data_IF_852329899240
#
_entry.id   IF_852329899240
#
_cell.length_a   1.000
_cell.length_b   1.000
_cell.length_c   1.000
_cell.angle_alpha   90.00
_cell.angle_beta   90.00
_cell.angle_gamma   90.00
#
_symmetry.space_group_name_H-M   'P 1'
#
loop_
_entity.id
_entity.type
_entity.pdbx_description
1 polymer ?
#
# COMPACT_ATOMS: atom_id res chain seq x y z
N UNK A 1 66.49 -1.51 -12.30
CA UNK A 1 65.45 -1.54 -13.07
C UNK A 1 65.82 -2.17 -14.40
N UNK A 2 65.31 -3.61 -14.44
CA UNK A 2 65.52 -4.12 -15.61
C UNK A 2 64.05 -3.79 -16.57
N UNK A 3 64.46 -3.56 -17.75
CA UNK A 3 63.36 -3.21 -18.90
C UNK A 3 61.84 -3.76 -18.69
N UNK A 4 61.99 -5.01 -18.27
CA UNK A 4 61.23 -5.76 -18.33
C UNK A 4 60.57 -5.19 -16.93
N UNK A 5 60.64 -5.09 -15.98
CA UNK A 5 59.64 -4.47 -14.48
C UNK A 5 59.66 -3.25 -14.86
N UNK A 6 60.10 -2.48 -15.76
CA UNK A 6 59.35 -1.40 -16.70
C UNK A 6 58.08 -1.08 -17.41
N UNK A 7 58.22 -2.59 -17.74
CA UNK A 7 56.97 -2.87 -18.31
C UNK A 7 56.00 -3.53 -18.31
N UNK A 8 56.50 -4.35 -16.80
CA UNK A 8 55.30 -4.53 -15.98
C UNK A 8 54.76 -3.45 -15.44
N UNK A 9 54.86 -2.80 -14.86
CA UNK A 9 55.03 -1.72 -14.46
C UNK A 9 53.97 -0.67 -15.22
N UNK A 10 54.16 -0.09 -16.35
CA UNK A 10 52.80 0.42 -17.50
C UNK A 10 51.76 -0.92 -17.72
N UNK A 11 51.88 -1.63 -18.01
CA UNK A 11 51.00 -2.99 -17.65
C UNK A 11 50.14 -2.63 -16.75
N UNK A 12 50.33 -2.82 -15.64
CA UNK A 12 50.12 -2.86 -14.40
C UNK A 12 48.95 -1.13 -14.72
N UNK A 13 49.65 -0.20 -14.92
CA UNK A 13 48.88 1.13 -14.92
C UNK A 13 47.93 1.47 -15.73
N UNK A 14 47.51 0.63 -17.00
CA UNK A 14 47.09 0.58 -17.54
C UNK A 14 45.18 -0.25 -17.54
N UNK A 15 45.91 -1.07 -16.07
CA UNK A 15 44.16 -1.64 -15.92
C UNK A 15 43.85 -0.87 -14.54
N UNK A 16 44.55 0.26 -14.17
CA UNK A 16 44.06 1.04 -12.85
C UNK A 16 42.81 2.10 -13.20
N UNK A 17 42.15 2.38 -14.24
CA UNK A 17 41.07 3.06 -15.02
C UNK A 17 39.78 2.44 -14.43
N UNK A 18 40.31 0.97 -15.04
CA UNK A 18 39.30 0.44 -14.71
C UNK A 18 38.61 -0.78 -13.83
N UNK A 19 39.83 -0.82 -12.87
CA UNK A 19 39.63 -0.84 -11.52
C UNK A 19 38.66 -0.03 -10.67
N UNK A 20 39.40 1.45 -10.85
CA UNK A 20 38.80 2.47 -10.52
C UNK A 20 37.41 2.50 -10.45
N UNK A 21 37.38 2.33 -11.75
CA UNK A 21 36.00 2.41 -12.67
C UNK A 21 34.61 1.23 -12.02
N UNK A 22 35.74 0.21 -11.92
CA UNK A 22 34.72 -1.11 -11.37
C UNK A 22 34.29 -0.73 -10.01
N UNK A 23 35.77 -0.27 -9.27
CA UNK A 23 35.14 -0.47 -6.98
C UNK A 23 34.55 1.00 -7.44
N UNK A 24 34.22 2.29 -8.02
CA UNK A 24 33.48 3.07 -8.30
C UNK A 24 31.89 2.60 -8.25
N UNK A 25 31.46 2.00 -9.44
CA UNK A 25 30.92 1.17 -9.68
C UNK A 25 30.01 0.33 -8.57
N UNK A 26 30.95 -0.74 -8.10
CA UNK A 26 30.49 -1.09 -6.97
C UNK A 26 30.14 -0.78 -5.53
N UNK A 27 30.90 0.74 -5.41
CA UNK A 27 29.91 1.41 -4.17
C UNK A 27 29.22 2.35 -4.88
N UNK A 28 28.75 2.98 -6.20
CA UNK A 28 27.77 3.35 -5.92
C UNK A 28 26.17 3.01 -5.43
N UNK A 29 25.03 3.65 -4.62
CA UNK A 29 24.06 2.94 -4.03
C UNK A 29 22.53 3.40 -5.62
N UNK A 30 22.05 2.78 -5.68
CA UNK A 30 20.94 2.63 -5.95
C UNK A 30 20.41 4.32 -5.81
N UNK A 31 19.81 5.01 -6.72
CA UNK A 31 19.05 6.20 -6.72
C UNK A 31 17.59 5.52 -7.02
N UNK A 32 16.41 6.33 -6.34
CA UNK A 32 15.27 6.05 -6.91
C UNK A 32 14.46 7.55 -7.26
N UNK A 33 14.27 7.43 -8.19
CA UNK A 33 13.84 9.00 -8.54
C UNK A 33 12.05 8.28 -8.96
N UNK A 34 11.38 9.49 -7.88
CA UNK A 34 9.11 9.12 -7.73
C UNK A 34 8.60 9.75 -8.24
N UNK A 35 7.75 9.55 -8.94
CA UNK A 35 6.50 10.16 -9.78
C UNK A 35 5.10 9.77 -9.40
N UNK A 36 4.01 10.10 -9.63
CA UNK A 36 2.86 10.03 -9.02
C UNK A 36 2.04 10.57 -10.12
N UNK A 37 1.01 10.12 -10.63
CA UNK A 37 -0.20 11.24 -11.25
C UNK A 37 -1.34 11.51 -10.26
N UNK A 38 -1.48 12.65 -10.82
CA UNK A 38 -2.49 13.28 -9.89
C UNK A 38 -3.65 13.11 -9.60
N UNK A 39 -4.05 12.39 -9.78
CA UNK A 39 -5.20 11.60 -9.01
C UNK A 39 -5.33 10.39 -7.90
N UNK A 40 -5.69 10.78 -6.92
CA UNK A 40 -5.69 10.04 -5.89
C UNK A 40 -7.34 9.25 -5.60
N UNK A 41 -6.97 8.06 -5.50
CA UNK A 41 -8.05 7.17 -5.06
C UNK A 41 -8.18 7.49 -3.69
N UNK A 42 -9.20 7.74 -3.14
CA UNK A 42 -9.99 7.33 -1.47
C UNK A 42 -11.28 6.75 -1.12
N UNK A 43 -11.12 6.06 -0.43
CA UNK A 43 -11.91 5.31 0.07
C UNK A 43 -12.34 4.92 1.58
N UNK A 44 -13.44 4.81 2.08
CA UNK A 44 -13.90 3.58 2.90
C UNK A 44 -15.16 2.54 2.68
N UNK A 45 -13.84 1.23 2.88
CA UNK A 45 -14.41 0.30 2.67
C UNK A 45 -14.72 -1.14 3.92
N UNK A 46 -14.85 -1.93 3.21
CA UNK A 46 -14.81 -3.13 4.53
C UNK A 46 -13.44 -3.12 5.51
N UNK A 47 -12.20 -3.08 4.48
CA UNK A 47 -11.08 -3.04 5.90
C UNK A 47 -10.92 -1.61 5.79
N UNK A 48 -11.33 -1.08 6.08
CA UNK A 48 -11.50 0.82 6.77
C UNK A 48 -10.88 1.69 5.24
N UNK A 49 -10.25 2.98 5.88
CA UNK A 49 -9.87 4.09 5.08
C UNK A 49 -9.05 3.26 4.15
N UNK A 50 -9.27 3.51 3.00
CA UNK A 50 -8.06 3.17 2.00
C UNK A 50 -7.93 4.35 1.10
N UNK A 51 -6.59 4.50 0.30
CA UNK A 51 -5.76 5.90 0.03
C UNK A 51 -5.39 4.99 -1.15
N UNK A 52 -5.50 4.71 -2.64
CA UNK A 52 -4.94 4.47 -3.87
C UNK A 52 -4.20 5.46 -4.85
N UNK A 53 -3.13 5.13 -4.86
CA UNK A 53 -2.50 6.23 -6.24
C UNK A 53 -1.21 5.25 -6.83
N UNK A 54 -1.01 5.93 -7.83
CA UNK A 54 -0.12 5.75 -9.34
C UNK A 54 0.69 6.01 -8.80
N UNK A 55 2.03 5.32 -8.71
CA UNK A 55 3.59 5.79 -8.52
C UNK A 55 4.36 5.28 -9.65
N UNK A 56 5.22 5.94 -10.34
CA UNK A 56 6.17 5.40 -11.02
C UNK A 56 7.82 5.70 -10.65
N UNK A 57 8.24 4.58 -10.35
CA UNK A 57 9.40 4.71 -9.97
C UNK A 57 10.79 4.35 -10.81
N UNK A 58 11.67 5.27 -11.31
CA UNK A 58 12.81 4.68 -11.61
C UNK A 58 14.11 5.08 -11.24
N UNK A 59 14.89 3.44 -10.78
CA UNK A 59 15.98 3.74 -10.62
C UNK A 59 17.07 3.77 -11.26
N UNK A 60 18.17 4.32 -10.88
CA UNK A 60 19.54 4.95 -11.69
C UNK A 60 20.66 4.21 -10.78
N UNK A 61 21.57 3.97 -11.72
CA UNK A 61 22.82 3.66 -11.36
C UNK A 61 22.80 2.07 -10.83
N UNK A 62 21.94 1.58 -10.52
CA UNK A 62 21.61 0.42 -10.16
C UNK A 62 20.43 0.04 -10.11
N UNK A 63 19.57 -1.38 -9.86
CA UNK A 63 18.38 -2.02 -9.32
C UNK A 63 18.50 -1.43 -8.13
N UNK A 64 16.97 -1.00 -8.12
CA UNK A 64 16.77 -1.20 -6.48
C UNK A 64 15.71 -1.85 -5.83
N UNK A 65 15.73 -2.76 -4.68
CA UNK A 65 14.38 -3.43 -4.12
C UNK A 65 13.94 -2.40 -3.04
N UNK A 66 12.17 -2.28 -3.39
CA UNK A 66 11.69 -1.46 -2.53
C UNK A 66 11.13 -2.27 -1.64
N UNK A 67 11.28 -2.59 -0.30
CA UNK A 67 10.46 -3.35 0.28
C UNK A 67 9.57 -3.04 1.40
N UNK A 68 9.37 -1.39 1.80
CA UNK A 68 8.04 -1.01 2.45
C UNK A 68 7.98 0.36 1.72
N UNK A 69 6.75 0.77 1.60
CA UNK A 69 6.14 2.01 1.32
C UNK A 69 5.53 2.69 2.58
N UNK A 70 5.62 3.67 3.41
CA UNK A 70 4.23 4.45 4.11
C UNK A 70 3.76 5.76 3.79
N UNK A 71 2.74 5.83 3.73
CA UNK A 71 1.88 7.11 3.48
C UNK A 71 1.54 8.01 4.90
N UNK A 72 2.37 9.48 4.69
CA UNK A 72 2.11 9.89 6.00
C UNK A 72 0.81 11.06 5.80
N UNK A 73 0.20 10.93 6.47
CA UNK A 73 -1.02 12.02 5.84
C UNK A 73 -0.93 13.26 6.92
N UNK A 74 -1.16 14.53 6.15
CA UNK A 74 -1.60 15.71 7.30
C UNK A 74 -2.71 16.22 7.14
N UNK A 75 -4.20 16.15 7.90
CA UNK A 75 -5.25 16.89 7.80
C UNK A 75 -4.51 18.34 7.69
N UNK A 76 -5.99 18.84 7.69
CA UNK A 76 -6.41 20.30 7.69
C UNK A 76 -6.03 20.96 9.02
N UNK A 77 -6.23 19.88 10.06
CA UNK A 77 -6.33 20.45 11.25
C UNK A 77 -5.42 19.96 11.86
N UNK A 78 -3.90 19.48 11.40
CA UNK A 78 -2.96 19.13 11.64
C UNK A 78 -2.77 17.80 12.26
N UNK A 79 -3.85 16.64 11.97
CA UNK A 79 -3.65 15.49 12.70
C UNK A 79 -2.93 14.69 11.47
N UNK A 80 -2.30 13.37 11.84
CA UNK A 80 -1.12 13.02 11.87
C UNK A 80 -1.63 11.53 11.45
N UNK A 81 -2.12 10.66 10.13
CA UNK A 81 -2.35 9.46 9.37
C UNK A 81 -1.49 9.08 9.46
N UNK A 82 -1.08 7.47 9.44
CA UNK A 82 -0.37 6.37 8.78
C UNK A 82 -0.61 5.38 8.15
N UNK A 83 -0.69 5.24 6.97
CA UNK A 83 -0.95 4.61 5.93
C UNK A 83 -0.12 3.64 5.32
N UNK A 84 -0.38 2.12 5.67
CA UNK A 84 1.32 1.14 4.84
C UNK A 84 0.32 1.11 4.06
N UNK A 85 1.38 0.14 2.77
CA UNK A 85 1.24 -0.39 1.76
C UNK A 85 0.58 -1.84 2.20
N UNK A 86 -0.46 -2.08 1.23
CA UNK A 86 -0.62 -3.61 1.31
C UNK A 86 -0.98 -4.04 0.03
N UNK A 87 -1.09 -3.99 -0.88
CA UNK A 87 -0.91 -4.55 -2.34
C UNK A 87 -0.71 -3.18 -3.41
N UNK A 88 -0.05 -3.85 -4.26
CA UNK A 88 0.06 -3.06 -5.58
C UNK A 88 -0.56 -3.77 -6.99
N UNK A 89 -1.12 -3.17 -7.93
CA UNK A 89 -1.49 -3.73 -9.49
C UNK A 89 -0.48 -3.57 -10.16
N UNK A 90 -0.27 -4.75 -11.34
CA UNK A 90 0.52 -4.23 -12.20
C UNK A 90 -0.03 -4.66 -13.72
N UNK A 91 -0.80 -4.03 -14.58
CA UNK A 91 -1.27 -3.91 -15.96
C UNK A 91 -0.40 -5.04 -16.51
N UNK A 92 -1.11 -6.13 -17.05
CA UNK A 92 -0.18 -7.46 -17.68
C UNK A 92 -0.89 -7.05 -19.26
N UNK A 93 -1.85 -6.89 -19.40
CA UNK A 93 -2.28 -7.03 -21.07
C UNK A 93 -3.23 -5.48 -21.29
N UNK A 94 -3.08 -4.87 -22.39
CA UNK A 94 -4.08 -4.19 -23.54
C UNK A 94 -4.55 -4.78 -24.25
N UNK A 95 -5.98 -5.32 -24.18
CA UNK A 95 -6.49 -5.63 -25.48
C UNK A 95 -6.80 -4.88 -26.45
N UNK A 96 -6.80 -4.64 -27.51
CA UNK A 96 -7.46 -3.58 -28.91
C UNK A 96 -8.32 -4.66 -28.89
N UNK A 97 -9.70 -4.13 -29.06
CA UNK A 97 -10.83 -5.14 -29.41
C UNK A 97 -11.73 -4.19 -30.01
N UNK A 98 -12.87 -4.65 -30.76
CA UNK A 98 -13.69 -4.11 -31.66
C UNK A 98 -14.58 -3.04 -30.71
N UNK A 99 -14.86 -3.60 -29.47
CA UNK A 99 -15.32 -2.87 -28.41
C UNK A 99 -14.69 -2.13 -27.52
N UNK A 100 -13.56 -1.80 -27.43
CA UNK A 100 -12.79 -0.91 -27.04
C UNK A 100 -11.62 -1.65 -26.59
N UNK A 101 -10.63 -0.44 -25.46
CA UNK A 101 -9.26 -1.26 -25.05
C UNK A 101 -9.99 -2.01 -23.71
N UNK A 102 -9.48 -3.37 -23.50
CA UNK A 102 -9.57 -4.29 -22.28
C UNK A 102 -8.17 -4.28 -21.92
N UNK A 103 -8.22 -3.80 -20.15
CA UNK A 103 -6.95 -3.76 -19.35
C UNK A 103 -7.28 -4.79 -18.55
N UNK A 104 -5.79 -5.66 -18.48
CA UNK A 104 -6.00 -6.92 -17.34
C UNK A 104 -5.24 -6.57 -16.40
N UNK A 105 -5.20 -6.36 -15.50
CA UNK A 105 -4.52 -6.27 -14.24
C UNK A 105 -4.75 -6.99 -13.46
N UNK A 106 -3.28 -7.45 -12.50
CA UNK A 106 -3.16 -8.36 -11.61
C UNK A 106 -2.68 -7.75 -10.00
N UNK A 107 -3.90 -7.52 -8.86
CA UNK A 107 -3.35 -7.44 -7.83
C UNK A 107 -2.27 -8.27 -7.33
N UNK A 108 -1.84 -7.49 -6.54
CA UNK A 108 -0.64 -8.50 -5.61
C UNK A 108 -0.21 -8.14 -4.31
N UNK A 109 -0.11 -9.03 -3.09
CA UNK A 109 0.39 -8.44 -1.84
C UNK A 109 1.03 -7.55 -2.63
N UNK A 110 1.39 -6.47 -0.99
CA UNK A 110 2.40 -5.76 -0.70
C UNK A 110 4.06 -6.92 -0.55
N UNK A 111 5.05 -6.83 -1.05
CA UNK A 111 5.82 -7.87 -0.33
C UNK A 111 7.12 -7.11 -1.08
N UNK A 112 7.26 -6.64 -2.50
CA UNK A 112 8.06 -6.00 -2.46
C UNK A 112 8.54 -5.45 -4.15
N UNK A 113 8.72 -4.46 -4.66
CA UNK A 113 9.13 -3.89 -5.72
C UNK A 113 10.06 -4.10 -6.62
N UNK A 114 10.69 -4.67 -7.60
CA UNK A 114 12.20 -4.37 -7.80
C UNK A 114 12.03 -3.35 -9.11
N UNK A 115 12.52 -1.96 -8.81
CA UNK A 115 12.78 -0.91 -9.39
C UNK A 115 14.50 -1.44 -10.73
N UNK A 116 14.27 -2.24 -12.04
CA UNK A 116 14.84 -2.27 -12.80
C UNK A 116 15.75 -0.83 -13.08
N UNK A 117 17.35 -0.81 -13.36
CA UNK A 117 17.97 0.20 -13.55
C UNK A 117 17.52 0.86 -15.15
N UNK A 118 17.42 1.93 -14.95
CA UNK A 118 16.69 2.83 -16.41
C UNK A 118 15.68 2.04 -17.07
N UNK A 119 14.83 1.94 -16.25
CA UNK A 119 13.59 1.20 -16.36
C UNK A 119 12.57 2.04 -16.15
N UNK A 120 11.46 2.72 -16.55
CA UNK A 120 10.29 3.56 -15.45
C UNK A 120 9.18 2.73 -15.45
N UNK A 121 9.06 2.03 -14.26
CA UNK A 121 7.70 0.82 -13.69
C UNK A 121 6.89 2.07 -13.42
N UNK A 122 5.81 1.53 -13.26
CA UNK A 122 4.56 2.07 -12.96
C UNK A 122 3.56 0.94 -12.20
N UNK A 123 3.61 1.01 -11.02
CA UNK A 123 2.84 0.42 -9.73
C UNK A 123 1.13 1.50 -9.46
N UNK A 124 0.40 0.87 -9.62
CA UNK A 124 -1.41 1.34 -8.87
C UNK A 124 -1.07 0.94 -7.08
N UNK A 125 -0.77 1.45 -6.20
CA UNK A 125 -0.44 1.04 -4.84
C UNK A 125 -1.61 1.64 -3.78
N UNK A 126 -2.35 0.37 -3.20
CA UNK A 126 -2.94 0.69 -2.10
C UNK A 126 -2.88 0.72 -1.13
N UNK A 127 -2.88 1.61 -0.04
CA UNK A 127 -2.59 1.74 1.34
C UNK A 127 -3.67 1.41 2.28
N UNK A 128 -3.84 1.04 3.60
CA UNK A 128 -4.34 0.90 4.58
C UNK A 128 -4.06 1.25 5.74
N UNK A 129 -4.64 1.40 6.87
CA UNK A 129 -4.66 1.35 8.26
C UNK A 129 -4.36 0.18 8.82
N UNK A 130 -2.96 -0.11 9.33
CA UNK A 130 -2.51 -1.31 9.83
C UNK A 130 -3.30 -1.44 11.01
N UNK A 131 -3.57 -0.25 11.96
CA UNK A 131 -4.63 -0.34 12.86
C UNK A 131 -5.66 -0.58 13.35
N UNK A 132 -6.62 0.02 12.28
CA UNK A 132 -7.48 -0.47 11.84
C UNK A 132 -7.75 -1.88 11.76
N UNK A 133 -7.10 -2.59 10.40
CA UNK A 133 -7.06 -3.79 10.50
C UNK A 133 -6.74 -4.71 11.61
N UNK A 134 -5.98 -4.47 12.59
CA UNK A 134 -5.77 -5.18 13.49
C UNK A 134 -6.66 -5.37 14.75
N UNK A 135 -7.30 -4.25 15.06
CA UNK A 135 -8.48 -3.71 15.83
C UNK A 135 -10.09 -4.59 14.94
N UNK A 136 -10.14 -4.50 13.82
CA UNK A 136 -11.22 -5.11 12.79
C UNK A 136 -11.18 -6.71 13.49
N UNK A 137 -9.72 -6.99 12.97
CA UNK A 137 -9.24 -8.84 13.04
C UNK A 137 -9.66 -9.38 14.71
N UNK A 138 -9.34 -8.79 15.28
CA UNK A 138 -9.87 -8.55 16.92
C UNK A 138 -11.39 -8.55 17.52
N UNK A 139 -11.58 -7.69 16.94
CA UNK A 139 -13.12 -7.94 16.42
C UNK A 139 -14.12 -8.80 16.51
N UNK A 140 -13.80 -9.01 15.46
CA UNK A 140 -14.25 -10.33 13.80
C UNK A 140 -13.92 -11.04 14.78
N UNK A 141 -13.16 -12.00 14.98
CA UNK A 141 -12.52 -13.02 15.87
C UNK A 141 -13.61 -13.47 17.16
N UNK A 142 -14.08 -12.23 17.93
CA UNK A 142 -14.73 -12.18 19.33
C UNK A 142 -16.20 -12.62 18.48
N UNK A 143 -16.48 -11.70 17.76
CA UNK A 143 -17.93 -11.68 17.21
C UNK A 143 -18.14 -13.36 16.62
N UNK A 144 -17.14 -13.74 16.03
CA UNK A 144 -17.34 -14.94 15.72
C UNK A 144 -17.09 -16.13 16.59
N UNK A 145 -16.77 -16.11 17.37
CA UNK A 145 -16.28 -16.74 18.83
C UNK A 145 -17.53 -17.26 19.28
N UNK A 146 -18.55 -15.77 19.37
CA UNK A 146 -19.89 -15.35 20.04
C UNK A 146 -20.89 -16.00 19.36
N UNK A 147 -20.77 -16.26 17.74
CA UNK A 147 -21.62 -16.99 16.81
C UNK A 147 -21.37 -18.50 17.24
N UNK A 148 -20.50 -18.70 17.01
CA UNK A 148 -20.39 -20.47 17.28
C UNK A 148 -20.35 -21.03 18.55
N UNK A 149 -20.60 -20.16 19.80
CA UNK A 149 -20.89 -20.36 21.07
C UNK A 149 -22.59 -20.54 21.02
N UNK A 150 -23.46 -19.67 20.64
CA UNK A 150 -24.58 -19.93 19.99
C UNK A 150 -24.76 -21.06 19.19
N UNK A 151 -24.27 -21.61 18.44
CA UNK A 151 -24.80 -22.80 17.60
C UNK A 151 -24.52 -23.80 18.00
N UNK A 152 -23.46 -23.87 18.96
CA UNK A 152 -23.29 -25.08 20.01
C UNK A 152 -24.43 -25.18 21.08
N UNK A 153 -25.51 -24.06 21.08
CA UNK A 153 -26.36 -24.22 22.06
C UNK A 153 -27.45 -24.58 21.34
N UNK A 154 -27.81 -24.69 19.84
CA UNK A 154 -28.69 -25.21 19.13
C UNK A 154 -29.33 -24.48 18.58
N UNK A 155 -29.31 -23.11 18.65
CA UNK A 155 -30.15 -22.12 17.93
C UNK A 155 -28.66 -20.90 17.64
N UNK A 156 -29.13 -20.43 16.16
CA UNK A 156 -28.75 -18.90 15.86
C UNK A 156 -30.11 -18.21 16.59
N UNK A 157 -29.83 -17.14 16.89
CA UNK A 157 -30.35 -16.23 17.15
C UNK A 157 -29.93 -15.21 16.49
N UNK A 158 -30.37 -14.21 15.47
CA UNK A 158 -29.68 -13.02 14.80
C UNK A 158 -30.10 -11.87 15.51
N UNK A 159 -31.08 -11.90 16.24
CA UNK A 159 -31.84 -10.96 16.61
C UNK A 159 -30.61 -10.83 18.18
N UNK A 160 -30.46 -11.89 19.06
CA UNK A 160 -29.29 -12.11 20.19
C UNK A 160 -27.87 -11.50 19.05
N UNK A 161 -27.37 -11.92 18.14
CA UNK A 161 -26.33 -11.37 17.12
C UNK A 161 -26.13 -9.64 17.37
N UNK A 162 -27.25 -9.37 16.48
CA UNK A 162 -27.04 -8.05 15.98
C UNK A 162 -27.18 -6.77 17.76
N UNK A 163 -27.80 -7.62 18.87
CA UNK A 163 -28.08 -7.06 20.32
C UNK A 163 -26.31 -6.84 20.64
N UNK A 164 -25.20 -8.04 20.74
CA UNK A 164 -24.27 -8.49 21.01
C UNK A 164 -23.83 -7.18 21.23
N UNK A 165 -22.42 -7.28 22.15
CA UNK A 165 -21.38 -6.33 22.41
C UNK A 165 -20.33 -6.28 21.41
N UNK A 166 -19.92 -7.58 20.68
CA UNK A 166 -19.39 -7.65 19.79
C UNK A 166 -19.48 -6.84 18.22
N UNK A 167 -20.72 -7.50 18.19
CA UNK A 167 -21.33 -6.84 17.21
C UNK A 167 -21.88 -5.13 16.89
N UNK A 168 -21.86 -4.22 18.06
CA UNK A 168 -22.04 -3.54 18.11
C UNK A 168 -20.62 -2.60 18.32
N UNK A 169 -19.77 -3.53 19.07
CA UNK A 169 -17.90 -2.47 19.07
C UNK A 169 -17.12 -2.88 17.60
N UNK A 170 -18.02 -3.93 17.18
CA UNK A 170 -17.59 -3.60 15.49
C UNK A 170 -18.25 -2.87 14.75
N UNK A 171 -19.25 -2.46 14.91
CA UNK A 171 -20.13 -1.29 14.15
C UNK A 171 -19.71 -0.08 14.60
N UNK A 172 -19.47 0.80 15.86
CA UNK A 172 -18.53 1.07 16.64
C UNK A 172 -17.06 1.34 16.25
N UNK A 173 -16.65 0.41 15.76
CA UNK A 173 -15.40 0.70 15.21
C UNK A 173 -15.29 1.52 13.57
N UNK A 174 -16.04 1.16 12.79
CA UNK A 174 -16.88 1.36 11.44
C UNK A 174 -16.84 2.93 11.98
N UNK A 175 -17.78 3.33 12.79
CA UNK A 175 -18.57 4.49 12.69
C UNK A 175 -17.31 6.11 12.78
N UNK A 176 -16.46 5.16 14.03
CA UNK A 176 -15.69 5.77 14.29
C UNK A 176 -13.86 6.04 13.73
N UNK A 177 -13.74 5.37 13.35
CA UNK A 177 -12.77 5.17 12.09
C UNK A 177 -12.27 6.09 10.48
N UNK A 178 -13.57 7.11 10.37
CA UNK A 178 -13.14 7.43 8.91
C UNK A 178 -12.14 8.64 9.79
N UNK A 179 -11.33 8.66 9.01
CA UNK A 179 -10.00 9.65 8.92
C UNK A 179 -10.24 10.97 8.42
N UNK A 180 -11.31 10.51 6.98
CA UNK A 180 -11.41 11.17 5.91
C UNK A 180 -12.61 13.15 6.15
N UNK A 181 -12.00 13.69 5.83
CA UNK A 181 -12.42 15.43 6.38
C UNK A 181 -12.32 16.08 4.96
N UNK A 182 -13.65 17.08 4.32
CA UNK A 182 -13.00 17.71 3.52
C UNK A 182 -12.32 18.83 3.45
N UNK A 183 -11.05 19.38 2.81
CA UNK A 183 -9.94 20.00 2.52
C UNK A 183 -9.07 19.48 2.18
N UNK A 184 -7.26 20.55 2.33
CA UNK A 184 -6.11 19.98 1.44
C UNK A 184 -5.64 19.30 3.05
N UNK A 185 -4.86 17.99 2.44
CA UNK A 185 -3.93 17.11 2.68
C UNK A 185 -2.54 17.08 2.34
N UNK A 186 -1.67 17.06 2.91
CA UNK A 186 -0.23 17.00 2.76
C UNK A 186 0.40 15.49 3.12
N UNK A 187 0.65 15.14 1.70
CA UNK A 187 1.14 13.37 2.38
C UNK A 187 2.50 13.51 1.78
N UNK A 188 3.16 12.47 2.19
CA UNK A 188 4.66 12.06 2.41
C UNK A 188 4.54 10.50 1.89
N UNK A 189 5.05 10.22 1.01
CA UNK A 189 5.14 8.71 0.46
C UNK A 189 6.86 8.51 1.27
N UNK A 190 7.21 7.61 1.94
CA UNK A 190 8.24 7.12 2.50
C UNK A 190 8.56 5.78 2.43
N UNK A 191 9.67 5.56 0.92
CA UNK A 191 10.11 4.49 0.19
C UNK A 191 10.90 4.09 0.74
N UNK A 192 11.04 2.59 1.42
CA UNK A 192 12.54 2.02 2.05
C UNK A 192 13.19 1.03 0.85
N UNK A 193 14.28 1.16 1.10
CA UNK A 193 14.91 0.24 -0.23
C UNK A 193 15.92 -0.45 0.80
N UNK A 194 15.94 -1.87 0.26
CA UNK A 194 16.31 -2.86 1.35
C UNK A 194 18.00 -2.62 1.37
N UNK A 195 18.44 -2.10 -0.42
CA UNK A 195 19.48 -2.80 -0.75
C UNK A 195 20.39 -1.82 0.04
N UNK A 196 20.00 -0.66 0.77
CA UNK A 196 20.90 0.57 1.29
C UNK A 196 20.43 0.93 2.50
N UNK A 197 19.36 0.72 3.07
CA UNK A 197 18.38 1.02 4.10
C UNK A 197 18.11 2.33 3.89
N UNK A 198 17.81 2.95 3.26
CA UNK A 198 17.84 4.15 3.11
C UNK A 198 16.28 4.52 2.68
N UNK A 199 15.54 5.34 3.11
CA UNK A 199 14.40 6.05 2.81
C UNK A 199 14.09 7.15 2.11
N UNK A 200 14.05 6.83 0.88
CA UNK A 200 13.53 8.28 -0.12
C UNK A 200 11.74 8.90 0.47
N UNK A 201 11.83 9.96 -0.05
CA UNK A 201 10.48 10.75 0.67
C UNK A 201 10.05 11.21 -0.42
N UNK A 202 8.92 11.20 -1.08
CA UNK A 202 8.12 11.78 -1.91
C UNK A 202 6.47 12.81 -1.23
N UNK A 203 6.84 13.92 -1.65
CA UNK A 203 5.62 14.64 -0.78
C UNK A 203 4.96 15.15 -2.11
N UNK A 204 3.68 15.45 -1.62
CA UNK A 204 2.27 15.57 -2.38
C UNK A 204 1.22 16.10 -1.49
N UNK A 205 0.39 16.95 -2.17
CA UNK A 205 -0.43 17.33 -1.85
C UNK A 205 -1.78 17.00 -2.71
N UNK A 206 -3.33 16.49 -1.62
CA UNK A 206 -4.66 16.37 -2.69
C UNK A 206 -5.81 17.59 -1.70
N UNK A 207 -6.78 17.40 -2.25
CA UNK A 207 -8.12 17.87 -1.57
C UNK A 207 -9.24 17.26 -1.86
N UNK A 208 -9.73 16.79 -0.26
CA UNK A 208 -11.16 16.18 -1.08
C UNK A 208 -12.20 17.04 -0.61
N UNK A 209 -13.34 17.48 -1.48
CA UNK A 209 -14.38 17.89 -1.66
C UNK A 209 -15.52 17.52 -0.51
N UNK A 210 -16.28 17.90 -0.47
CA UNK A 210 -17.29 18.13 0.80
C UNK A 210 -18.45 17.11 0.42
N UNK A 211 -18.46 16.98 -1.07
CA UNK A 211 -19.25 15.65 -2.14
C UNK A 211 -18.83 14.56 -2.13
N UNK A 212 -17.44 14.48 -1.82
CA UNK A 212 -16.65 13.33 -1.89
C UNK A 212 -16.61 12.60 -0.73
N UNK A 213 -16.44 13.64 0.82
CA UNK A 213 -16.55 13.25 2.09
C UNK A 213 -17.96 12.84 2.34
N UNK A 214 -18.98 13.55 1.50
CA UNK A 214 -20.78 12.91 1.45
C UNK A 214 -20.79 11.40 1.44
N UNK A 215 -20.13 11.13 0.14
CA UNK A 215 -19.89 9.90 -0.55
C UNK A 215 -19.59 8.82 0.28
N UNK A 216 -18.20 9.41 1.06
CA UNK A 216 -17.32 7.98 2.05
C UNK A 216 -18.23 8.08 3.33
N UNK A 217 -19.25 8.97 3.51
CA UNK A 217 -19.88 8.93 4.91
C UNK A 217 -21.44 7.53 4.47
N UNK A 218 -21.41 7.60 3.44
CA UNK A 218 -22.46 7.00 2.70
C UNK A 218 -22.45 5.26 2.39
N UNK A 219 -20.51 5.22 2.79
CA UNK A 219 -20.03 4.00 3.05
C UNK A 219 -19.86 3.70 4.15
N UNK A 220 -20.18 4.43 5.04
CA UNK A 220 -20.46 3.62 6.65
C UNK A 220 -21.81 3.10 6.95
N UNK A 221 -22.85 3.33 6.35
CA UNK A 221 -23.79 2.98 6.42
C UNK A 221 -23.76 1.21 5.21
N UNK A 222 -23.03 1.20 4.28
CA UNK A 222 -22.88 0.05 3.29
C UNK A 222 -22.20 -0.89 4.82
N UNK A 223 -20.76 -0.48 5.13
CA UNK A 223 -20.12 -1.29 6.16
C UNK A 223 -21.34 -2.14 7.02
N UNK A 224 -21.99 -1.74 7.75
CA UNK A 224 -23.04 -2.03 8.43
C UNK A 224 -23.74 -3.46 7.77
N UNK A 225 -24.18 -3.64 6.71
CA UNK A 225 -24.40 -4.38 5.40
C UNK A 225 -23.67 -5.46 5.33
N UNK A 226 -22.33 -4.91 4.97
CA UNK A 226 -20.91 -5.73 4.69
C UNK A 226 -20.87 -6.69 6.02
N UNK A 227 -21.16 -6.01 7.25
CA UNK A 227 -20.98 -7.34 8.55
C UNK A 227 -21.90 -8.09 8.70
N UNK A 228 -23.02 -7.85 8.69
CA UNK A 228 -24.38 -8.52 8.43
C UNK A 228 -24.11 -9.42 7.36
N UNK A 229 -23.49 -9.33 6.26
CA UNK A 229 -23.59 -10.40 4.86
C UNK A 229 -22.48 -11.39 5.33
N UNK A 230 -21.23 -10.89 6.04
CA UNK A 230 -20.34 -11.74 6.44
C UNK A 230 -20.04 -13.10 7.51
N UNK A 231 -21.19 -12.09 7.86
CA UNK A 231 -20.80 -13.18 9.58
C UNK A 231 -22.23 -13.64 9.88
N UNK A 232 -23.14 -13.24 9.70
CA UNK A 232 -24.99 -13.47 9.69
C UNK A 232 -25.26 -14.29 8.48
N UNK A 233 -25.32 -13.99 7.19
CA UNK A 233 -25.88 -14.42 6.26
C UNK A 233 -25.18 -16.11 6.10
N UNK A 234 -23.34 -16.31 6.23
CA UNK A 234 -22.49 -17.04 6.03
C UNK A 234 -22.74 -18.23 6.94
N UNK A 235 -23.22 -17.46 8.55
CA UNK A 235 -24.04 -18.41 9.31
C UNK A 235 -25.29 -19.05 9.07
N UNK A 236 -26.06 -18.64 7.97
CA UNK A 236 -27.08 -19.37 8.07
C UNK A 236 -27.11 -20.74 6.91
N UNK A 237 -25.54 -20.78 5.49
CA UNK A 237 -25.38 -21.53 4.77
C UNK A 237 -24.31 -22.62 5.59
N UNK A 238 -24.40 -22.94 6.59
CA UNK A 238 -23.59 -24.03 7.50
C UNK A 238 -24.22 -24.51 8.38
#
# INVERSE_FOLDING_TARGET
>A
MKLIDIIAILGALAWLPQIISWIYNWLKKPKISIYHDGEAEVGYIKNGNAFNLRFSFLARDKHALIDDIELHLTDKDGAHHILKWMWYSETFYELQGPAGNSTMAKQQNAIAINAFRDVLIEKFIGFQSVAFLGKRKLLAYKLTTFIENQKANGEIDIDAIKRSHEYNELIRLYKNSLLWKSGEYSAVAKIHIADTNETNEHKFKFRLSDLEIETLNKNIEFAKSVIDCEFIDTSQQL
#
